data_IF_272231873495
#
_entry.id   IF_272231873495
#
_cell.length_a   1.000
_cell.length_b   1.000
_cell.length_c   1.000
_cell.angle_alpha   90.00
_cell.angle_beta   90.00
_cell.angle_gamma   90.00
#
_symmetry.space_group_name_H-M   'P 1'
#
loop_
_entity.id
_entity.type
_entity.pdbx_description
1 polymer ?
#
# COMPACT_ATOMS: atom_id res chain seq x y z
N UNK A 1 17.60 5.51 -10.25
CA UNK A 1 16.72 4.83 -10.38
C UNK A 1 15.58 4.06 -10.06
N UNK A 2 14.48 4.24 -9.47
CA UNK A 2 14.05 3.23 -8.83
C UNK A 2 13.37 2.11 -9.78
N UNK A 3 13.68 1.28 -9.55
CA UNK A 3 13.50 -0.15 -10.18
C UNK A 3 11.97 -1.03 -9.80
N UNK A 4 11.07 -0.93 -10.09
CA UNK A 4 9.55 -0.97 -9.19
C UNK A 4 9.17 -2.50 -10.23
N UNK A 5 9.10 -3.40 -9.23
CA UNK A 5 8.56 -4.53 -9.99
C UNK A 5 7.11 -5.14 -9.43
N UNK A 6 6.07 -4.76 -10.75
CA UNK A 6 4.61 -5.08 -10.09
C UNK A 6 4.00 -6.67 -11.00
N UNK A 7 3.34 -7.15 -9.88
CA UNK A 7 2.73 -8.09 -10.17
C UNK A 7 1.07 -8.74 -9.48
N UNK A 8 0.58 -9.63 -10.24
CA UNK A 8 -0.94 -9.53 -10.40
C UNK A 8 -1.03 -10.99 -9.41
N UNK A 9 -2.17 -10.86 -9.07
CA UNK A 9 -2.44 -11.59 -7.86
C UNK A 9 -4.33 -11.79 -8.64
N UNK A 10 -5.06 -13.02 -8.36
CA UNK A 10 -6.32 -13.23 -8.25
C UNK A 10 -6.84 -13.46 -7.61
N UNK A 11 -7.98 -13.07 -6.93
CA UNK A 11 -8.45 -13.61 -5.36
C UNK A 11 -10.02 -13.47 -5.85
N UNK A 12 -10.33 -15.26 -5.39
CA UNK A 12 -12.18 -15.52 -6.27
C UNK A 12 -12.57 -14.55 -5.06
N UNK A 13 -14.20 -14.27 -6.20
CA UNK A 13 -14.76 -13.32 -5.79
C UNK A 13 -14.93 -11.73 -5.84
N UNK A 14 -13.47 -11.43 -5.19
CA UNK A 14 -12.79 -9.95 -5.33
C UNK A 14 -12.14 -9.57 -6.48
N UNK A 15 -11.75 -9.97 -7.42
CA UNK A 15 -10.76 -9.59 -8.99
C UNK A 15 -9.46 -9.87 -8.67
N UNK A 16 -8.74 -8.89 -9.37
CA UNK A 16 -7.07 -8.65 -9.58
C UNK A 16 -7.01 -7.58 -8.74
N UNK A 17 -5.77 -8.25 -8.01
CA UNK A 17 -5.19 -7.41 -7.36
C UNK A 17 -3.27 -7.06 -8.04
N UNK A 18 -2.81 -5.64 -8.37
CA UNK A 18 -1.86 -5.30 -8.54
C UNK A 18 -0.87 -4.83 -7.43
N UNK A 19 0.14 -5.16 -7.29
CA UNK A 19 1.37 -5.06 -6.43
C UNK A 19 2.64 -4.38 -7.12
N UNK A 20 3.04 -3.26 -6.58
CA UNK A 20 4.62 -3.05 -7.31
C UNK A 20 5.72 -2.65 -5.62
N UNK A 21 6.81 -3.79 -6.02
CA UNK A 21 7.85 -3.84 -4.97
C UNK A 21 9.17 -3.18 -5.52
N UNK A 22 9.38 -2.31 -4.50
CA UNK A 22 11.22 -1.72 -4.81
C UNK A 22 11.98 -2.44 -3.96
N UNK A 23 13.67 -2.22 -4.05
CA UNK A 23 14.25 -3.11 -3.56
C UNK A 23 13.90 -2.74 -1.50
N UNK A 24 13.33 -1.85 -0.97
CA UNK A 24 12.78 -1.36 0.00
C UNK A 24 11.65 -2.34 0.70
N UNK A 25 10.55 -2.20 -0.48
CA UNK A 25 9.31 -3.12 0.45
C UNK A 25 7.92 -2.67 -0.69
N UNK A 26 7.05 -2.98 -0.34
CA UNK A 26 5.35 -2.59 -1.13
C UNK A 26 5.96 -1.11 -1.01
N UNK A 27 5.30 -0.99 -2.96
CA UNK A 27 5.48 1.04 -2.88
C UNK A 27 4.27 1.20 -3.55
N UNK A 28 3.59 0.46 -3.94
CA UNK A 28 1.90 0.22 -4.11
C UNK A 28 1.45 -0.97 -4.22
N UNK A 29 0.07 -0.92 -3.99
CA UNK A 29 -1.15 -1.71 -3.86
C UNK A 29 -2.13 -1.48 -4.46
N UNK A 30 -2.98 -2.10 -5.89
CA UNK A 30 -4.48 -1.77 -5.89
C UNK A 30 -5.12 -1.90 -5.19
N UNK A 31 -6.77 -1.76 -5.01
CA UNK A 31 -7.93 -2.24 -4.32
C UNK A 31 -8.26 -3.65 -5.77
N UNK A 32 -9.05 -4.32 -5.38
CA UNK A 32 -9.51 -5.43 -6.02
C UNK A 32 -10.16 -4.80 -7.63
N UNK A 33 -10.08 -5.11 -8.89
CA UNK A 33 -10.03 -4.45 -10.05
C UNK A 33 -10.66 -5.62 -10.88
N UNK A 34 -11.84 -5.50 -12.07
CA UNK A 34 -12.38 -6.86 -12.92
C UNK A 34 -11.03 -7.95 -13.28
N UNK A 35 -10.02 -6.54 -13.75
CA UNK A 35 -9.06 -7.52 -14.84
C UNK A 35 -7.50 -7.10 -14.40
N UNK A 36 -6.30 -7.98 -14.76
CA UNK A 36 -5.39 -7.84 -14.42
C UNK A 36 -4.56 -6.50 -15.32
N UNK A 37 -4.91 -6.16 -15.90
CA UNK A 37 -4.91 -4.76 -16.90
C UNK A 37 -5.33 -3.72 -15.78
N UNK A 38 -6.33 -3.63 -15.90
CA UNK A 38 -6.89 -2.46 -14.66
C UNK A 38 -6.21 -2.40 -13.36
N UNK A 39 -5.74 -3.50 -12.90
CA UNK A 39 -5.12 -3.68 -11.83
C UNK A 39 -3.79 -3.16 -11.81
N UNK A 40 -2.70 -3.79 -12.55
CA UNK A 40 -1.52 -3.34 -13.15
C UNK A 40 -1.54 -1.99 -13.45
N UNK A 41 -2.41 -0.51 -13.99
CA UNK A 41 -2.64 0.32 -14.23
C UNK A 41 -2.70 1.18 -13.39
N UNK A 42 -3.93 0.80 -12.21
CA UNK A 42 -3.29 1.32 -11.15
C UNK A 42 -2.55 1.72 -9.84
N UNK A 43 -1.65 1.02 -10.13
CA UNK A 43 -0.05 0.73 -9.81
C UNK A 43 1.10 1.34 -10.63
N UNK A 44 0.62 1.48 -11.80
CA UNK A 44 1.59 2.58 -12.63
C UNK A 44 1.29 3.41 -12.75
N UNK A 45 -0.10 3.89 -12.75
CA UNK A 45 -0.58 5.55 -12.32
C UNK A 45 0.12 6.22 -11.14
N UNK A 46 -0.06 5.75 -10.00
CA UNK A 46 0.85 5.97 -9.10
C UNK A 46 2.46 6.08 -9.04
N UNK A 47 2.79 5.52 -10.16
CA UNK A 47 4.79 5.89 -10.55
C UNK A 47 4.94 7.14 -11.19
N UNK A 48 3.77 7.20 -12.08
CA UNK A 48 3.49 8.11 -13.72
C UNK A 48 4.11 9.92 -13.03
N UNK A 49 4.15 10.03 -11.34
CA UNK A 49 4.24 11.10 -10.92
C UNK A 49 6.13 11.45 -10.39
N UNK A 50 6.47 9.97 -10.64
CA UNK A 50 7.59 9.87 -10.03
C UNK A 50 8.36 9.04 -10.44
N UNK A 51 10.41 9.73 -11.21
CA UNK A 51 11.18 8.91 -11.63
C UNK A 51 11.25 7.66 -11.47
N UNK A 52 10.73 6.66 -11.02
CA UNK A 52 11.08 5.38 -11.26
C UNK A 52 10.18 5.02 -11.83
N UNK A 53 11.17 4.32 -12.89
CA UNK A 53 11.01 3.27 -13.97
C UNK A 53 10.68 1.34 -13.65
N UNK A 54 9.54 1.48 -13.87
CA UNK A 54 8.69 0.29 -13.94
C UNK A 54 9.63 -0.99 -14.86
N UNK A 55 10.74 -1.65 -14.52
CA UNK A 55 11.28 -1.96 -15.19
C UNK A 55 11.01 -3.69 -15.08
N UNK A 56 10.43 -3.89 -16.23
CA UNK A 56 10.43 -5.53 -16.22
C UNK A 56 11.54 -6.51 -16.09
N UNK A 57 12.22 -6.45 -15.19
CA UNK A 57 13.36 -7.35 -14.93
C UNK A 57 12.77 -8.54 -14.04
N UNK A 58 13.34 -9.75 -14.54
CA UNK A 58 13.04 -10.62 -13.73
C UNK A 58 13.43 -10.59 -12.15
N UNK A 59 12.53 -11.44 -11.39
CA UNK A 59 12.26 -11.06 -9.60
C UNK A 59 13.75 -11.36 -9.14
N UNK A 60 14.44 -10.66 -8.53
CA UNK A 60 15.55 -11.33 -7.53
C UNK A 60 14.52 -11.56 -6.27
N UNK A 61 15.53 -12.94 -5.48
CA UNK A 61 14.92 -13.50 -4.48
C UNK A 61 14.29 -12.80 -3.66
N UNK A 62 14.75 -11.75 -3.10
CA UNK A 62 13.84 -11.10 -2.22
C UNK A 62 12.31 -10.70 -2.32
N UNK A 63 12.11 -10.20 -3.53
CA UNK A 63 10.58 -9.57 -4.40
C UNK A 63 10.00 -10.57 -4.26
N UNK A 64 10.79 -11.99 -4.80
CA UNK A 64 9.80 -13.15 -4.53
C UNK A 64 9.15 -13.19 -2.73
N UNK A 65 9.70 -13.53 -2.03
CA UNK A 65 9.60 -13.95 -0.50
C UNK A 65 8.10 -12.82 -0.19
N UNK A 66 8.48 -11.07 -0.16
CA UNK A 66 7.77 -10.34 0.18
C UNK A 66 6.25 -10.51 -0.66
N UNK A 67 6.45 -10.63 -1.84
CA UNK A 67 5.50 -10.83 -2.81
C UNK A 67 4.65 -12.00 -2.40
N UNK A 68 5.16 -13.24 -2.05
CA UNK A 68 4.47 -14.79 -1.85
C UNK A 68 4.10 -13.97 -0.23
N UNK A 69 4.78 -13.49 0.85
CA UNK A 69 3.92 -13.45 2.32
C UNK A 69 2.64 -12.36 1.90
N UNK A 70 2.98 -11.37 1.45
CA UNK A 70 1.93 -9.98 1.01
C UNK A 70 1.01 -10.76 0.53
N UNK A 71 0.53 -12.13 -0.59
CA UNK A 71 -0.23 -12.68 -0.98
C UNK A 71 -0.93 -13.60 -0.36
N UNK A 72 -0.40 -14.10 0.75
CA UNK A 72 -0.92 -14.89 1.81
C UNK A 72 -1.72 -14.11 2.72
N UNK A 73 -1.30 -12.89 3.06
CA UNK A 73 -1.60 -11.41 4.18
C UNK A 73 -3.23 -11.58 3.02
N UNK A 74 -3.06 -11.29 1.69
CA UNK A 74 -4.42 -10.73 1.45
C UNK A 74 -5.25 -11.78 1.32
N UNK A 75 -5.10 -12.63 0.76
CA UNK A 75 -6.52 -14.69 0.96
C UNK A 75 -6.29 -14.27 2.50
N UNK A 76 -5.86 -13.80 3.17
CA UNK A 76 -6.38 -14.20 4.65
C UNK A 76 -7.61 -12.77 4.82
N UNK A 77 -6.79 -11.81 4.63
CA UNK A 77 -7.66 -10.65 4.81
C UNK A 77 -8.81 -10.64 4.00
N UNK A 78 -9.20 -10.90 2.83
CA UNK A 78 -10.02 -10.82 1.79
C UNK A 78 -10.81 -11.84 2.14
N UNK A 79 -11.12 -12.95 3.01
CA UNK A 79 -11.38 -14.37 3.48
C UNK A 79 -12.22 -14.19 4.41
N UNK A 80 -12.24 -12.69 5.36
CA UNK A 80 -12.53 -12.32 6.41
C UNK A 80 -11.80 -12.79 8.02
N UNK A 81 -10.49 -13.71 7.72
CA UNK A 81 -9.77 -13.70 8.95
C UNK A 81 -9.12 -12.29 9.32
N UNK A 82 -8.71 -12.42 10.52
CA UNK A 82 -8.23 -11.05 11.46
C UNK A 82 -6.72 -11.41 10.91
N UNK A 83 -5.91 -10.19 10.52
CA UNK A 83 -4.88 -10.48 9.87
C UNK A 83 -3.89 -8.98 10.35
N UNK A 84 -2.94 -8.83 10.61
CA UNK A 84 -1.84 -7.94 10.61
C UNK A 84 -0.84 -7.66 9.56
N UNK A 85 -0.66 -6.40 9.25
CA UNK A 85 0.22 -6.16 7.99
C UNK A 85 1.43 -5.01 8.81
N UNK A 86 1.86 -5.10 9.75
CA UNK A 86 2.50 -4.15 10.63
C UNK A 86 4.11 -4.77 10.21
N UNK A 87 4.36 -5.72 9.96
CA UNK A 87 5.94 -6.47 9.56
C UNK A 87 6.18 -6.27 8.38
N UNK A 88 5.02 -5.97 7.12
CA UNK A 88 5.28 -5.53 5.91
C UNK A 88 6.20 -4.28 5.87
N UNK A 89 7.53 -5.04 5.06
CA UNK A 89 8.03 -3.49 4.84
C UNK A 89 7.36 -2.53 3.91
N UNK A 90 7.21 -1.24 3.82
CA UNK A 90 6.65 -0.56 2.96
C UNK A 90 7.91 0.57 2.19
N UNK A 91 7.32 1.12 1.11
CA UNK A 91 8.57 1.63 0.57
C UNK A 91 7.83 3.20 0.62
N UNK A 92 8.12 4.27 1.46
CA UNK A 92 7.14 5.43 1.76
C UNK A 92 8.14 6.87 1.29
N UNK A 93 9.16 6.62 -0.13
CA UNK A 93 9.92 7.16 -0.80
C UNK A 93 8.92 8.15 -1.62
N UNK A 94 9.12 9.04 -1.88
CA UNK A 94 8.09 10.07 -2.69
C UNK A 94 6.85 10.48 -1.87
N UNK A 95 6.71 10.44 -0.62
CA UNK A 95 5.95 11.16 0.53
C UNK A 95 6.99 12.28 1.23
N UNK A 96 6.34 13.10 1.38
CA UNK A 96 6.61 14.37 2.76
C UNK A 96 7.05 13.85 3.73
N UNK A 97 7.46 14.41 4.89
CA UNK A 97 7.77 14.01 5.94
C UNK A 97 6.16 13.68 6.59
N UNK A 98 5.01 14.83 6.57
CA UNK A 98 4.04 15.21 7.29
C UNK A 98 3.31 13.43 6.74
N UNK A 99 3.20 13.37 5.70
CA UNK A 99 2.27 11.87 4.80
C UNK A 99 3.25 11.10 5.18
N UNK A 100 4.19 10.97 6.01
CA UNK A 100 5.12 9.55 6.13
C UNK A 100 4.54 9.70 7.77
N UNK A 101 4.43 10.40 8.35
CA UNK A 101 3.83 10.89 10.15
C UNK A 101 2.72 10.15 9.82
N UNK A 102 1.41 10.64 9.44
CA UNK A 102 0.55 10.20 9.43
C UNK A 102 0.30 8.76 8.60
N UNK A 103 0.94 8.11 7.73
CA UNK A 103 0.77 7.20 7.45
C UNK A 103 0.99 5.87 8.01
N UNK A 104 2.39 6.07 8.71
CA UNK A 104 2.85 5.66 9.85
C UNK A 104 1.68 5.07 10.84
N UNK A 105 1.19 6.31 12.15
CA UNK A 105 -0.15 6.42 12.66
C UNK A 105 -1.48 5.68 12.10
N UNK A 106 -1.58 6.01 11.06
CA UNK A 106 -3.07 5.08 10.44
C UNK A 106 -2.61 3.51 10.41
N UNK A 107 -1.29 2.91 9.93
CA UNK A 107 -0.85 1.45 9.96
C UNK A 107 -1.12 1.56 11.18
N UNK A 108 -0.70 1.58 12.22
CA UNK A 108 -0.90 1.33 13.99
C UNK A 108 -2.35 0.85 14.05
N UNK A 109 -3.48 1.27 13.35
CA UNK A 109 -4.65 1.43 13.81
C UNK A 109 -4.90 -0.29 13.72
N UNK A 110 -5.37 -0.85 14.64
CA UNK A 110 -5.63 -2.38 14.92
C UNK A 110 -7.09 -2.72 14.25
N UNK A 111 -6.87 -4.02 13.32
CA UNK A 111 -8.14 -4.85 12.24
C UNK A 111 -9.50 -4.07 13.40
N UNK A 112 -10.56 -3.79 12.51
CA UNK A 112 -11.53 -4.00 13.41
C UNK A 112 -11.87 -2.52 14.03
N UNK A 113 -10.68 -1.69 14.12
CA UNK A 113 -10.61 0.09 14.92
C UNK A 113 -10.66 0.75 13.74
N UNK A 114 -11.49 1.66 14.38
CA UNK A 114 -11.90 2.86 13.88
C UNK A 114 -11.26 4.36 14.43
N UNK A 115 -10.22 4.88 13.04
CA UNK A 115 -9.96 5.83 14.09
C UNK A 115 -10.33 7.41 13.42
N UNK A 116 -10.84 8.56 14.12
CA UNK A 116 -11.34 9.33 13.30
C UNK A 116 -10.15 10.83 12.61
N UNK A 117 -9.89 11.19 11.32
CA UNK A 117 -8.69 11.92 10.79
C UNK A 117 -8.64 12.99 12.03
N UNK A 118 -9.59 13.81 13.02
CA UNK A 118 -9.00 14.46 13.74
C UNK A 118 -7.89 13.69 15.45
N UNK A 119 -8.32 12.32 15.52
CA UNK A 119 -7.28 11.85 16.46
C UNK A 119 -6.40 11.61 15.77
N UNK A 120 -6.12 11.38 14.53
CA UNK A 120 -5.17 10.91 13.47
C UNK A 120 -3.82 12.30 13.58
N UNK A 121 -4.64 13.36 13.34
CA UNK A 121 -3.84 14.84 13.23
C UNK A 121 -3.39 15.17 15.05
N UNK A 122 -4.18 15.05 15.87
CA UNK A 122 -3.63 14.76 16.89
C UNK A 122 -2.37 13.94 17.60
N UNK A 123 -2.31 12.84 17.13
CA UNK A 123 -1.26 11.49 17.27
C UNK A 123 0.11 12.23 15.95
N UNK A 124 -0.30 12.58 15.43
CA UNK A 124 1.11 13.00 14.36
C UNK A 124 0.95 14.34 14.84
N UNK A 125 0.86 14.95 15.84
CA UNK A 125 1.56 16.38 16.79
C UNK A 125 1.16 17.65 16.35
N UNK A 126 -0.04 17.19 15.56
CA UNK A 126 -0.86 18.79 14.41
C UNK A 126 -1.95 18.69 14.28
N UNK A 127 -2.93 19.10 15.97
CA UNK A 127 -4.33 19.42 16.17
C UNK A 127 -4.89 20.00 15.08
N UNK A 128 -6.27 19.84 14.93
CA UNK A 128 -6.66 20.55 13.66
C UNK A 128 -6.63 20.67 12.11
N UNK A 129 -5.87 19.26 11.85
CA UNK A 129 -5.07 19.26 10.49
C UNK A 129 -5.65 17.71 10.18
N UNK A 130 -7.46 17.60 10.50
CA UNK A 130 -8.12 16.69 10.10
C UNK A 130 -8.34 16.44 8.66
N UNK A 131 -8.24 17.92 7.29
CA UNK A 131 -8.31 17.58 6.08
C UNK A 131 -7.36 17.61 5.52
N UNK A 132 -5.94 18.02 6.32
CA UNK A 132 -4.72 17.63 5.49
C UNK A 132 -4.64 16.18 5.77
N UNK A 133 -5.19 15.62 7.07
CA UNK A 133 -5.55 13.85 7.12
C UNK A 133 -6.02 13.10 5.87
N UNK A 134 -6.94 13.68 6.02
CA UNK A 134 -8.17 13.12 4.91
C UNK A 134 -7.43 13.03 3.63
N UNK A 135 -6.44 14.47 2.95
CA UNK A 135 -5.94 14.21 2.10
C UNK A 135 -4.53 13.52 1.47
N UNK A 136 -4.19 13.49 3.21
CA UNK A 136 -2.64 11.98 2.48
C UNK A 136 -3.32 10.82 2.70
N UNK A 137 -4.65 10.58 3.21
CA UNK A 137 -5.31 9.02 2.65
C UNK A 137 -5.80 9.13 1.34
N UNK A 138 -6.07 9.89 0.51
CA UNK A 138 -6.42 10.07 -0.80
C UNK A 138 -5.33 9.71 -1.64
N UNK A 139 -4.00 10.28 -1.20
CA UNK A 139 -2.77 9.63 -1.60
C UNK A 139 -1.91 8.06 -1.05
N UNK A 140 -3.00 7.79 -0.26
CA UNK A 140 -2.48 6.13 0.26
C UNK A 140 -2.40 4.93 -1.16
N UNK A 141 -0.98 4.76 -1.33
CA UNK A 141 -0.56 4.22 -2.78
C UNK A 141 -1.19 2.32 -2.12
N UNK A 142 -0.78 1.95 -0.41
CA UNK A 142 -0.81 0.52 -0.17
C UNK A 142 -2.15 0.57 0.98
N UNK A 143 -3.16 1.04 -0.14
CA UNK A 143 -4.79 0.54 0.69
C UNK A 143 -4.71 -0.78 0.99
N UNK A 144 -5.89 -1.10 2.34
CA UNK A 144 -5.70 -2.54 3.00
C UNK A 144 -4.36 -2.71 3.75
N UNK A 145 -3.32 -2.54 3.65
CA UNK A 145 -2.30 -2.67 4.41
C UNK A 145 -2.10 -1.16 5.15
N UNK A 146 -2.07 -0.08 4.79
CA UNK A 146 -2.45 1.00 5.61
C UNK A 146 -4.05 1.33 5.31
N UNK A 147 -4.97 0.89 6.32
CA UNK A 147 -6.19 1.21 6.21
C UNK A 147 -6.88 1.99 5.95
#
# INVERSE_FOLDING_TARGET
MVHLRAQVLYVPDWGWIAGALSARGLWALSLPQPDAVTALARVRMVDAGQSAGILDSPPGTGSTRQWTSLVRLLHKYLSGHPVGFEDLPLDMDGYTEFQRAVLRVVKEIPYGSVVSYGDVAVRVGRPGAARAVGQVMRCNRTPIVIP
#
